data_IF_579326978547
#
_entry.id   IF_579326978547
#
_cell.length_a   1.000
_cell.length_b   1.000
_cell.length_c   1.000
_cell.angle_alpha   90.00
_cell.angle_beta   90.00
_cell.angle_gamma   90.00
#
_symmetry.space_group_name_H-M   'P 1'
#
loop_
_entity.id
_entity.type
_entity.pdbx_description
1 polymer ?
#
# COMPACT_ATOMS: atom_id res chain seq x y z
N UNK A 1 28.48 -13.49 -12.61
CA UNK A 1 28.15 -14.38 -12.78
C UNK A 1 26.86 -13.62 -13.87
N UNK A 2 27.00 -13.74 -14.95
CA UNK A 2 25.87 -12.64 -15.94
C UNK A 2 24.37 -13.37 -15.86
N UNK A 3 24.11 -12.84 -15.37
CA UNK A 3 22.46 -13.49 -15.48
C UNK A 3 21.69 -12.89 -16.91
N UNK A 4 21.72 -13.80 -17.61
CA UNK A 4 20.82 -13.43 -18.97
C UNK A 4 19.85 -13.26 -18.37
N UNK A 5 19.16 -12.19 -18.83
CA UNK A 5 17.63 -12.07 -18.22
C UNK A 5 16.88 -12.26 -19.53
N UNK A 6 16.49 -13.62 -19.69
CA UNK A 6 15.51 -13.68 -20.57
C UNK A 6 14.07 -13.26 -20.48
N UNK A 7 13.82 -11.93 -21.14
CA UNK A 7 12.51 -11.71 -21.04
C UNK A 7 11.45 -12.30 -21.24
N UNK A 8 10.61 -12.95 -20.38
CA UNK A 8 9.87 -13.87 -20.50
C UNK A 8 8.63 -13.09 -21.45
N UNK A 9 8.23 -14.05 -22.50
CA UNK A 9 6.98 -13.67 -23.31
C UNK A 9 5.90 -12.63 -22.58
N UNK A 10 5.13 -11.65 -23.01
CA UNK A 10 4.54 -10.58 -22.23
C UNK A 10 3.62 -11.12 -21.85
N UNK A 11 2.89 -12.04 -22.18
CA UNK A 11 1.24 -12.51 -21.87
C UNK A 11 1.90 -13.48 -20.73
N UNK A 12 2.98 -14.14 -20.46
CA UNK A 12 3.46 -14.82 -19.21
C UNK A 12 3.70 -13.56 -17.98
N UNK A 13 3.94 -12.17 -17.91
CA UNK A 13 4.02 -11.43 -17.42
C UNK A 13 2.74 -11.07 -17.35
N UNK A 14 2.02 -10.16 -17.96
CA UNK A 14 0.50 -10.08 -18.04
C UNK A 14 -0.14 -10.92 -17.29
N UNK A 15 -0.10 -12.37 -17.27
CA UNK A 15 -0.62 -13.21 -16.04
C UNK A 15 -0.42 -12.94 -15.17
N UNK A 16 0.56 -12.54 -14.21
CA UNK A 16 1.14 -12.14 -13.12
C UNK A 16 0.43 -10.65 -12.67
N UNK A 17 0.07 -9.95 -13.54
CA UNK A 17 -0.68 -8.88 -13.00
C UNK A 17 -1.44 -8.24 -12.97
N UNK A 18 -1.75 -7.58 -12.13
CA UNK A 18 -3.51 -7.56 -11.27
C UNK A 18 -4.22 -6.22 -11.96
N UNK A 19 -4.20 -6.67 -13.33
CA UNK A 19 -5.21 -4.99 -14.18
C UNK A 19 -6.48 -5.38 -13.89
N UNK A 20 -7.51 -4.31 -13.56
CA UNK A 20 -8.70 -4.08 -13.78
C UNK A 20 -8.90 -4.78 -15.29
N UNK A 21 -10.47 -4.74 -15.70
CA UNK A 21 -11.32 -4.94 -16.64
C UNK A 21 -10.82 -3.68 -17.71
N UNK A 22 -10.42 -4.12 -18.61
CA UNK A 22 -9.82 -3.02 -19.83
C UNK A 22 -11.35 -2.34 -19.88
N UNK A 23 -12.45 -2.83 -20.47
CA UNK A 23 -14.00 -2.72 -20.50
C UNK A 23 -14.20 -1.04 -19.62
N UNK A 24 -13.59 -0.91 -18.46
CA UNK A 24 -13.83 -0.19 -17.53
C UNK A 24 -13.57 1.35 -17.66
N UNK A 25 -13.36 1.88 -18.78
CA UNK A 25 -12.34 3.01 -19.42
C UNK A 25 -11.16 3.37 -19.68
N UNK A 26 -10.41 4.47 -18.75
CA UNK A 26 -9.41 5.30 -19.07
C UNK A 26 -8.82 4.83 -17.64
N UNK A 27 -7.77 3.92 -17.43
CA UNK A 27 -7.39 3.49 -16.20
C UNK A 27 -5.76 4.97 -16.61
N UNK A 28 -5.97 5.64 -14.63
CA UNK A 28 -5.00 6.52 -13.81
C UNK A 28 -3.78 5.85 -13.78
N UNK A 29 -2.94 6.56 -14.16
CA UNK A 29 -1.33 5.95 -14.10
C UNK A 29 -0.35 6.67 -13.39
N UNK A 30 0.08 6.52 -12.18
CA UNK A 30 1.33 7.83 -11.62
C UNK A 30 2.92 7.10 -12.20
N UNK A 31 2.94 8.03 -13.18
CA UNK A 31 4.53 7.54 -13.57
C UNK A 31 5.80 8.65 -12.90
N UNK A 32 6.56 8.33 -12.25
CA UNK A 32 7.63 9.06 -11.79
C UNK A 32 8.82 9.37 -12.72
N UNK A 33 8.50 8.64 -13.62
CA UNK A 33 9.76 8.36 -15.01
C UNK A 33 10.97 7.06 -14.10
N UNK A 34 10.66 6.77 -13.08
CA UNK A 34 11.74 5.24 -12.80
C UNK A 34 10.94 4.07 -13.17
N UNK A 35 11.75 2.96 -13.54
CA UNK A 35 11.71 1.77 -14.16
C UNK A 35 10.65 1.02 -13.87
N UNK A 36 10.16 1.19 -12.47
CA UNK A 36 8.84 0.74 -11.82
C UNK A 36 7.57 1.27 -12.56
N UNK A 37 7.29 2.38 -12.76
CA UNK A 37 6.53 3.72 -13.20
C UNK A 37 6.17 3.09 -14.57
N UNK A 38 7.15 3.25 -15.07
CA UNK A 38 7.80 3.11 -16.93
C UNK A 38 6.82 1.69 -17.36
N UNK A 39 7.55 0.76 -16.63
CA UNK A 39 7.33 -0.63 -16.67
C UNK A 39 5.41 -0.91 -16.79
N UNK A 40 4.83 -0.20 -15.59
CA UNK A 40 3.57 -0.27 -15.53
C UNK A 40 2.63 0.18 -16.19
N UNK A 41 3.01 1.41 -16.67
CA UNK A 41 2.60 2.31 -18.10
C UNK A 41 2.42 1.42 -19.03
N UNK A 42 3.21 0.69 -19.71
CA UNK A 42 4.10 -0.24 -20.69
C UNK A 42 3.20 -1.25 -20.68
N UNK A 43 2.86 -1.91 -19.84
CA UNK A 43 2.57 -3.29 -19.51
C UNK A 43 1.05 -3.37 -19.16
N UNK A 44 -0.01 -2.10 -19.06
CA UNK A 44 -1.15 -1.64 -18.91
C UNK A 44 -1.98 -1.39 -20.32
N UNK A 45 -0.95 -0.78 -21.07
CA UNK A 45 -0.95 -0.55 -23.07
C UNK A 45 -1.22 -1.85 -23.40
N UNK A 46 0.07 -2.82 -22.95
CA UNK A 46 0.26 -4.14 -23.03
C UNK A 46 -1.09 -5.17 -23.23
N UNK A 47 -1.63 -4.68 -22.26
CA UNK A 47 -3.16 -5.11 -21.41
C UNK A 47 -4.19 -4.94 -21.68
N UNK A 48 -4.43 -3.95 -23.14
CA UNK A 48 -5.34 -3.39 -23.77
C UNK A 48 -6.04 -2.29 -23.05
N UNK A 49 -5.42 -1.13 -22.35
CA UNK A 49 -6.20 -0.30 -21.59
C UNK A 49 -5.60 1.12 -21.89
N UNK A 50 -7.01 1.84 -22.15
CA UNK A 50 -6.26 3.40 -22.77
C UNK A 50 -6.08 4.08 -21.25
N UNK A 51 -5.13 4.31 -21.19
CA UNK A 51 -4.27 5.12 -19.72
C UNK A 51 -4.31 6.58 -19.91
N UNK A 52 -4.42 7.38 -18.78
CA UNK A 52 -3.86 8.51 -18.37
C UNK A 52 -3.24 8.28 -17.55
N UNK A 53 -1.69 9.17 -18.13
CA UNK A 53 -0.30 8.71 -16.93
C UNK A 53 -0.31 10.72 -16.60
N UNK A 54 -0.16 10.22 -15.05
CA UNK A 54 -0.30 11.67 -14.15
C UNK A 54 0.95 11.53 -13.74
N UNK A 55 1.66 12.47 -13.67
CA UNK A 55 3.32 12.63 -13.26
C UNK A 55 3.32 13.93 -12.37
N UNK A 56 4.03 14.01 -11.22
CA UNK A 56 3.84 14.68 -9.85
C UNK A 56 5.09 15.54 -9.98
N UNK A 57 4.90 16.68 -10.29
CA UNK A 57 6.33 17.83 -10.43
C UNK A 57 6.31 18.60 -9.10
N UNK A 58 7.52 18.07 -8.32
CA UNK A 58 7.99 18.52 -6.95
C UNK A 58 8.83 20.15 -6.86
N UNK A 59 8.90 20.49 -7.59
CA UNK A 59 9.49 21.85 -8.11
C UNK A 59 10.48 21.97 -7.40
N UNK A 60 11.38 21.38 -6.81
CA UNK A 60 12.04 20.77 -5.88
C UNK A 60 13.71 21.19 -6.77
N UNK A 61 14.02 20.69 -7.75
CA UNK A 61 15.01 20.83 -8.82
C UNK A 61 14.82 21.60 -10.12
N UNK A 62 16.44 21.87 -10.74
CA UNK A 62 16.22 22.12 -11.95
C UNK A 62 16.09 20.91 -13.15
N UNK A 63 16.56 19.71 -12.29
CA UNK A 63 16.17 18.58 -13.20
C UNK A 63 14.71 17.83 -13.08
N UNK A 64 13.92 18.38 -12.95
CA UNK A 64 12.11 18.33 -12.18
C UNK A 64 11.58 18.61 -13.91
N UNK A 65 12.07 19.85 -15.01
CA UNK A 65 11.43 19.88 -15.92
C UNK A 65 11.98 18.72 -17.08
N UNK A 66 13.06 18.20 -17.05
CA UNK A 66 14.00 17.04 -17.62
C UNK A 66 12.96 15.57 -17.68
N UNK A 67 12.65 15.52 -16.12
CA UNK A 67 11.90 14.70 -15.60
C UNK A 67 10.21 14.57 -16.40
N UNK A 68 9.94 15.57 -16.48
CA UNK A 68 8.27 16.02 -17.00
C UNK A 68 8.10 15.50 -18.63
N UNK A 69 9.24 16.15 -18.52
CA UNK A 69 9.73 16.04 -20.76
C UNK A 69 9.57 14.75 -20.85
N UNK A 70 10.34 13.70 -20.51
CA UNK A 70 10.77 12.56 -20.18
C UNK A 70 9.82 12.06 -20.17
N UNK A 71 8.64 11.82 -19.28
CA UNK A 71 7.80 11.53 -19.26
C UNK A 71 6.65 11.88 -20.29
N UNK A 72 6.41 12.97 -20.64
CA UNK A 72 5.56 13.48 -21.59
C UNK A 72 5.88 12.76 -22.91
N UNK A 73 6.85 12.88 -23.37
CA UNK A 73 7.10 11.88 -24.78
C UNK A 73 6.94 10.85 -24.41
N UNK A 74 7.35 10.17 -24.11
CA UNK A 74 7.04 8.59 -23.17
C UNK A 74 5.50 8.14 -23.08
N UNK A 75 4.55 8.89 -22.94
CA UNK A 75 2.83 9.04 -23.11
C UNK A 75 2.83 9.24 -24.41
N UNK A 76 3.26 10.17 -24.96
CA UNK A 76 3.14 10.28 -26.25
C UNK A 76 3.28 8.76 -27.53
N UNK A 77 4.75 8.32 -26.72
CA UNK A 77 5.10 6.67 -27.56
C UNK A 77 4.16 5.66 -27.69
N UNK A 78 3.90 5.73 -26.45
CA UNK A 78 2.41 4.98 -25.89
C UNK A 78 1.44 5.12 -25.94
N UNK A 79 1.10 6.13 -26.61
CA UNK A 79 -0.44 6.83 -27.28
C UNK A 79 -1.52 6.94 -25.81
N UNK A 80 -0.88 7.28 -24.81
CA UNK A 80 -1.38 7.63 -23.90
C UNK A 80 -1.82 8.81 -23.27
N UNK A 81 -2.83 9.41 -23.01
CA UNK A 81 -3.13 11.05 -22.10
C UNK A 81 -1.71 11.00 -21.06
N UNK A 82 -1.88 11.99 -21.17
CA UNK A 82 -0.46 13.00 -20.20
C UNK A 82 -1.04 14.07 -19.21
N UNK A 83 -1.30 14.11 -18.21
CA UNK A 83 -1.54 15.19 -16.90
C UNK A 83 -0.10 15.48 -15.87
N UNK A 84 0.51 16.75 -16.41
CA UNK A 84 0.82 16.93 -15.04
C UNK A 84 0.39 17.86 -14.11
N UNK A 85 1.05 17.42 -12.71
CA UNK A 85 0.46 17.67 -11.85
C UNK A 85 1.57 18.42 -10.61
N UNK A 86 1.53 19.37 -10.78
CA UNK A 86 2.33 20.33 -10.36
C UNK A 86 2.05 21.13 -8.73
N UNK A 87 2.90 20.66 -7.61
CA UNK A 87 2.82 20.63 -6.37
C UNK A 87 3.77 21.42 -6.00
N UNK A 88 3.49 22.99 -5.64
CA UNK A 88 4.29 23.92 -5.02
C UNK A 88 4.40 23.49 -3.34
N UNK A 89 5.44 22.98 -2.85
CA UNK A 89 5.48 23.04 -1.49
C UNK A 89 6.25 24.80 -0.99
N UNK A 90 5.27 25.11 -0.29
CA UNK A 90 5.20 26.89 0.40
C UNK A 90 5.66 26.65 1.86
N UNK A 91 6.84 26.98 2.61
CA UNK A 91 7.16 27.19 4.10
C UNK A 91 7.43 26.05 4.69
N UNK A 92 8.42 26.62 5.92
CA UNK A 92 9.21 25.59 6.53
C UNK A 92 8.78 24.42 7.90
N UNK A 93 7.34 24.63 7.93
CA UNK A 93 7.00 23.87 9.32
C UNK A 93 5.31 23.33 9.02
N UNK A 94 5.45 21.73 9.11
CA UNK A 94 4.11 21.18 9.03
C UNK A 94 4.65 20.89 7.15
N UNK A 95 5.61 20.52 6.49
CA UNK A 95 5.68 20.61 5.31
C UNK A 95 5.53 19.22 4.85
N UNK A 96 5.44 18.09 5.96
CA UNK A 96 5.62 16.35 5.06
C UNK A 96 4.02 15.87 5.50
N UNK A 97 3.40 16.73 6.39
CA UNK A 97 1.67 16.23 6.76
C UNK A 97 1.12 17.27 5.69
N UNK A 98 1.79 18.60 5.16
CA UNK A 98 0.68 19.21 4.06
C UNK A 98 1.03 18.38 2.65
N UNK A 99 2.57 18.29 2.23
CA UNK A 99 3.16 17.43 0.92
C UNK A 99 2.49 16.27 0.80
N UNK A 100 2.64 15.68 1.80
CA UNK A 100 1.68 14.44 1.52
C UNK A 100 -0.09 14.52 1.89
N UNK A 101 -0.86 15.32 2.23
CA UNK A 101 -2.29 15.14 2.28
C UNK A 101 -2.22 16.03 0.46
N UNK A 102 -1.48 16.84 0.33
CA UNK A 102 -1.80 17.79 -0.93
C UNK A 102 -1.42 16.19 -2.00
N UNK A 103 -0.35 15.62 -1.70
CA UNK A 103 0.01 14.42 -3.31
C UNK A 103 -1.25 13.68 -3.00
N UNK A 104 -1.90 13.05 -2.02
CA UNK A 104 -3.31 12.51 -1.92
C UNK A 104 -4.24 13.06 -2.67
N UNK A 105 -4.48 14.32 -2.44
CA UNK A 105 -5.73 14.92 -3.60
C UNK A 105 -5.11 15.30 -5.28
N UNK A 106 -3.70 15.54 -4.92
CA UNK A 106 -3.63 15.55 -6.42
C UNK A 106 -3.71 14.58 -7.15
N UNK A 107 -3.74 13.65 -7.20
CA UNK A 107 -4.29 12.52 -7.48
C UNK A 107 -5.73 11.91 -7.65
N UNK A 108 -6.15 10.94 -9.04
CA UNK A 108 -7.18 10.64 -8.83
C UNK A 108 -7.54 9.51 -7.98
N UNK A 109 -8.66 8.93 -6.89
CA UNK A 109 -8.89 8.22 -6.36
C UNK A 109 -8.80 6.83 -7.71
N UNK A 110 -8.15 5.63 -6.56
CA UNK A 110 -8.02 4.59 -7.82
C UNK A 110 -6.74 4.33 -8.80
N UNK A 111 -6.14 5.60 -8.76
CA UNK A 111 -4.34 5.54 -9.47
C UNK A 111 -3.64 4.35 -9.05
N UNK A 112 -3.48 3.88 -10.39
CA UNK A 112 -2.60 2.74 -9.97
C UNK A 112 -1.16 3.66 -10.33
N UNK A 113 -0.23 2.80 -9.52
CA UNK A 113 1.19 2.87 -8.68
C UNK A 113 2.15 1.75 -9.19
N UNK A 114 3.22 1.98 -9.51
CA UNK A 114 4.37 1.10 -9.58
C UNK A 114 5.15 0.51 -8.42
N UNK A 115 4.08 -0.25 -7.33
CA UNK A 115 5.05 -0.94 -6.44
C UNK A 115 5.04 -2.45 -7.21
N UNK A 116 6.16 -2.98 -6.39
CA UNK A 116 6.62 -3.91 -6.73
C UNK A 116 6.62 -5.08 -5.74
N UNK A 117 7.12 -6.66 -6.13
CA UNK A 117 7.32 -7.17 -4.94
C UNK A 117 8.64 -6.95 -3.91
N UNK A 118 10.01 -6.30 -4.37
CA UNK A 118 10.62 -5.92 -3.51
C UNK A 118 10.01 -4.74 -2.40
N UNK A 119 9.69 -3.46 -2.81
CA UNK A 119 8.33 -3.08 -1.83
C UNK A 119 7.51 -3.60 -1.23
N UNK A 120 7.28 -4.48 -1.42
CA UNK A 120 6.11 -5.95 -0.73
C UNK A 120 7.35 -6.20 0.60
N UNK A 121 8.16 -6.35 0.05
CA UNK A 121 9.57 -7.33 1.46
C UNK A 121 10.16 -6.22 2.16
N UNK A 122 10.07 -5.09 1.49
CA UNK A 122 10.60 -3.70 2.28
C UNK A 122 9.73 -2.89 3.38
N UNK A 123 8.04 -3.23 2.75
CA UNK A 123 6.95 -3.04 3.23
C UNK A 123 6.62 -3.79 4.74
N UNK A 124 7.02 -4.87 4.22
CA UNK A 124 6.70 -6.46 5.98
C UNK A 124 7.72 -5.88 5.98
N UNK A 125 9.24 -5.91 6.53
CA UNK A 125 10.32 -5.66 7.13
C UNK A 125 10.25 -4.17 8.23
N UNK A 126 9.60 -3.69 7.52
CA UNK A 126 9.51 -2.19 7.93
C UNK A 126 9.09 -2.04 9.06
N UNK A 127 7.14 -3.30 8.59
CA UNK A 127 6.17 -3.21 9.44
C UNK A 127 6.80 -4.11 11.23
N UNK A 128 7.44 -5.51 10.31
CA UNK A 128 8.29 -6.22 11.78
C UNK A 128 9.32 -5.30 12.75
N UNK A 129 10.15 -4.19 12.10
CA UNK A 129 11.10 -3.81 12.83
C UNK A 129 9.64 -2.66 14.08
N UNK A 130 8.73 -2.37 13.74
CA UNK A 130 7.66 -1.94 14.48
C UNK A 130 7.08 -2.84 15.39
N UNK A 131 7.20 -3.98 15.32
CA UNK A 131 6.43 -4.83 16.19
C UNK A 131 4.55 -5.08 15.78
N UNK A 132 4.55 -4.84 14.14
CA UNK A 132 2.71 -4.75 13.64
C UNK A 132 2.84 -6.55 13.96
N UNK A 133 1.16 -7.05 14.18
CA UNK A 133 0.44 -8.31 14.05
C UNK A 133 0.09 -8.69 12.81
N UNK A 134 -0.53 -9.58 12.55
CA UNK A 134 -0.50 -10.29 11.53
C UNK A 134 -1.11 -8.50 10.33
N UNK A 135 -1.84 -8.07 10.45
CA UNK A 135 -2.72 -6.86 9.57
C UNK A 135 -1.48 -6.17 8.90
N UNK A 136 -0.43 -5.80 9.72
CA UNK A 136 0.24 -5.04 9.44
C UNK A 136 1.66 -5.97 8.57
N UNK A 137 1.84 -7.06 9.12
CA UNK A 137 2.52 -8.22 8.20
C UNK A 137 2.49 -8.43 6.88
N UNK A 138 0.79 -8.03 6.67
CA UNK A 138 0.32 -8.25 5.37
C UNK A 138 0.53 -7.86 4.39
N UNK A 139 1.60 -6.25 4.51
CA UNK A 139 2.49 -5.39 3.89
C UNK A 139 1.14 -4.65 3.06
N UNK A 140 1.03 -4.87 1.56
CA UNK A 140 0.34 -4.11 0.75
C UNK A 140 -0.64 -4.99 0.33
N UNK A 141 -1.81 -4.32 0.04
CA UNK A 141 -3.11 -5.29 -0.60
C UNK A 141 -2.18 -5.27 -2.45
N UNK A 142 -2.92 -6.52 -3.04
CA UNK A 142 -2.82 -6.66 -4.45
C UNK A 142 -4.19 -6.60 -4.77
N UNK A 143 -4.23 -5.31 -4.91
CA UNK A 143 -5.32 -4.33 -5.82
C UNK A 143 -5.14 -4.12 -7.09
N UNK A 144 -6.06 -3.31 -7.77
CA UNK A 144 -6.01 -2.95 -8.74
C UNK A 144 -4.77 -1.53 -9.35
N UNK A 145 -4.77 -0.71 -7.69
CA UNK A 145 -3.89 0.25 -7.77
C UNK A 145 -2.70 0.37 -7.52
N UNK A 146 -2.14 -1.47 -7.42
CA UNK A 146 -0.69 -1.80 -7.57
C UNK A 146 -0.79 -3.07 -8.54
N UNK A 147 -1.11 -3.06 -9.86
CA UNK A 147 -0.88 -4.26 -11.02
C UNK A 147 0.07 -4.81 -11.00
N UNK A 148 1.35 -4.68 -10.56
CA UNK A 148 2.66 -5.17 -10.88
C UNK A 148 3.05 -5.62 -9.54
N UNK A 149 2.62 -5.93 -8.70
CA UNK A 149 2.97 -5.63 -7.70
C UNK A 149 3.78 -7.12 -7.40
N UNK A 150 3.61 -8.47 -7.96
CA UNK A 150 4.15 -9.12 -8.27
C UNK A 150 5.40 -9.37 -9.03
N UNK A 151 5.74 -8.53 -9.91
CA UNK A 151 6.77 -8.45 -10.15
C UNK A 151 8.33 -8.11 -9.71
N UNK A 152 9.23 -8.86 -9.60
CA UNK A 152 10.51 -8.13 -8.83
C UNK A 152 10.78 -6.53 -10.02
N UNK A 153 11.80 -6.23 -8.78
CA UNK A 153 12.44 -5.21 -9.47
C UNK A 153 13.43 -4.77 -10.55
N UNK A 154 14.10 -6.24 -10.27
CA UNK A 154 14.96 -6.56 -11.77
C UNK A 154 14.10 -6.52 -13.02
N UNK A 155 12.90 -7.81 -13.05
CA UNK A 155 12.13 -7.38 -13.86
C UNK A 155 11.64 -6.19 -14.66
N UNK A 156 10.88 -5.17 -14.04
CA UNK A 156 10.57 -4.10 -14.68
C UNK A 156 12.24 -3.47 -15.21
N UNK A 157 13.12 -3.51 -14.18
CA UNK A 157 14.56 -3.34 -14.77
C UNK A 157 14.46 -4.03 -16.38
N UNK A 158 14.21 -4.93 -16.63
CA UNK A 158 14.90 -6.02 -17.76
C UNK A 158 13.93 -5.38 -18.80
N UNK A 159 12.28 -5.19 -18.59
CA UNK A 159 11.37 -4.48 -19.45
C UNK A 159 11.63 -3.70 -19.77
N UNK A 160 11.81 -2.58 -18.79
CA UNK A 160 12.29 -1.06 -19.94
C UNK A 160 13.25 -1.27 -20.68
N UNK A 161 14.93 -2.24 -20.09
CA UNK A 161 15.82 -2.26 -21.19
C UNK A 161 15.28 -2.59 -22.23
N UNK A 162 14.52 -3.57 -22.74
CA UNK A 162 13.82 -4.43 -23.94
C UNK A 162 13.08 -3.61 -24.78
N UNK A 163 12.19 -2.55 -23.89
CA UNK A 163 11.46 -1.38 -24.93
C UNK A 163 12.73 -0.50 -25.13
N UNK A 164 13.46 -0.09 -24.91
CA UNK A 164 14.66 0.69 -24.97
C UNK A 164 14.19 2.24 -24.26
N UNK A 165 14.50 1.89 -22.88
CA UNK A 165 13.40 3.01 -22.03
C UNK A 165 14.85 3.31 -20.97
N UNK A 166 14.97 4.63 -20.91
CA UNK A 166 15.96 5.08 -20.14
C UNK A 166 15.38 5.75 -18.86
N UNK A 167 14.60 5.14 -17.55
CA UNK A 167 14.29 5.44 -16.70
C UNK A 167 15.72 6.35 -15.78
N UNK A 168 14.78 7.35 -15.23
CA UNK A 168 15.67 8.12 -14.58
C UNK A 168 15.62 7.78 -13.19
N UNK A 169 16.94 7.97 -12.53
CA UNK A 169 17.82 7.14 -11.54
C UNK A 169 17.60 8.63 -10.30
N UNK A 170 16.74 8.61 -9.52
CA UNK A 170 16.18 9.57 -8.28
C UNK A 170 17.67 9.34 -7.37
N UNK A 171 18.51 10.03 -7.24
CA UNK A 171 20.17 10.08 -5.80
C UNK A 171 19.18 10.09 -4.55
N UNK A 172 18.15 10.23 -3.91
CA UNK A 172 17.62 10.16 -3.15
C UNK A 172 17.40 8.51 -2.80
N UNK A 173 17.21 8.15 -3.71
CA UNK A 173 17.73 6.30 -3.52
C UNK A 173 18.22 6.08 -2.84
N UNK A 174 19.56 6.21 -3.11
CA UNK A 174 20.94 5.68 -2.24
C UNK A 174 21.11 6.45 -0.94
N UNK A 175 20.59 7.43 -0.35
CA UNK A 175 20.22 7.91 0.76
C UNK A 175 20.11 6.72 1.72
N UNK A 176 21.11 7.33 2.84
CA UNK A 176 20.81 6.35 4.24
C UNK A 176 20.34 6.97 5.30
N UNK A 177 19.58 7.72 5.16
CA UNK A 177 18.68 8.78 5.69
C UNK A 177 17.70 7.87 5.99
N UNK A 178 17.34 7.63 5.00
CA UNK A 178 15.59 6.79 4.66
C UNK A 178 15.98 5.28 5.03
N UNK A 179 15.09 5.24 6.42
CA UNK A 179 15.04 3.37 6.76
C UNK A 179 14.64 2.29 5.83
N UNK A 180 13.69 2.84 5.11
CA UNK A 180 13.61 2.13 3.33
C UNK A 180 14.76 1.78 2.57
N UNK A 181 15.38 2.54 2.54
CA UNK A 181 16.62 2.61 1.48
C UNK A 181 17.84 1.54 2.21
N UNK A 182 17.51 1.66 3.64
CA UNK A 182 18.50 0.94 4.50
C UNK A 182 18.27 -0.39 4.42
N UNK A 183 17.05 -0.92 4.57
CA UNK A 183 16.32 -1.97 4.27
C UNK A 183 16.75 -2.84 2.94
N UNK A 184 16.66 -2.03 1.69
CA UNK A 184 16.78 -2.28 0.44
C UNK A 184 17.94 -2.69 0.24
N UNK A 185 18.92 -1.91 0.67
CA UNK A 185 20.37 -1.69 0.72
C UNK A 185 21.42 -2.66 1.31
N UNK A 186 21.00 -2.91 3.01
CA UNK A 186 22.11 -3.34 3.67
C UNK A 186 21.13 -4.54 3.74
N UNK A 187 19.97 -4.65 4.35
CA UNK A 187 19.22 -5.66 5.31
C UNK A 187 18.66 -7.03 4.46
N UNK A 188 17.84 -6.84 3.04
CA UNK A 188 17.63 -7.35 2.02
C UNK A 188 18.61 -7.86 2.04
N UNK A 189 19.66 -7.59 1.01
CA UNK A 189 20.99 -8.30 0.67
C UNK A 189 21.52 -9.31 2.19
N UNK A 190 21.94 -8.76 2.82
CA UNK A 190 22.38 -9.57 4.12
C UNK A 190 21.62 -10.85 4.23
N UNK A 191 19.90 -10.69 4.53
CA UNK A 191 19.25 -11.60 4.65
C UNK A 191 19.54 -12.98 3.00
N UNK A 192 19.53 -12.52 2.73
CA UNK A 192 19.72 -12.79 1.17
C UNK A 192 20.96 -14.02 1.00
N UNK A 193 22.11 -13.33 1.25
CA UNK A 193 23.12 -13.61 1.75
C UNK A 193 23.42 -14.95 2.49
N UNK A 194 22.91 -14.63 3.95
CA UNK A 194 22.64 -15.45 5.12
C UNK A 194 21.42 -17.30 4.60
N UNK A 195 20.45 -16.25 4.21
CA UNK A 195 19.95 -17.55 3.83
C UNK A 195 20.44 -18.27 2.04
N UNK A 196 21.34 -17.93 1.95
CA UNK A 196 22.04 -18.26 0.34
C UNK A 196 20.80 -18.57 -1.05
N UNK A 197 19.72 -17.37 -0.63
CA UNK A 197 18.66 -17.28 -1.84
C UNK A 197 18.14 -16.19 -1.83
N UNK A 198 16.84 -15.65 -2.91
CA UNK A 198 16.37 -14.45 -2.98
C UNK A 198 15.53 -14.53 -1.93
N UNK A 199 15.07 -14.05 -1.01
CA UNK A 199 14.11 -13.96 0.02
C UNK A 199 13.30 -13.19 -0.02
N UNK A 200 13.24 -12.36 -1.75
CA UNK A 200 11.98 -11.40 -1.72
C UNK A 200 10.83 -11.96 -1.94
N UNK A 201 10.96 -13.23 -2.67
CA UNK A 201 9.98 -13.99 -3.18
C UNK A 201 9.30 -14.58 -2.09
N UNK A 202 9.96 -14.99 -1.03
CA UNK A 202 9.47 -15.75 0.18
C UNK A 202 8.81 -14.54 1.32
N UNK A 203 8.99 -13.04 0.97
CA UNK A 203 8.60 -12.14 1.92
C UNK A 203 7.13 -12.27 1.53
N UNK A 204 6.86 -11.82 0.09
CA UNK A 204 5.65 -11.58 -0.83
C UNK A 204 5.12 -12.79 -0.58
N UNK A 205 4.89 -14.16 -0.68
CA UNK A 205 4.28 -15.15 0.14
C UNK A 205 4.25 -15.11 1.11
N UNK A 206 4.94 -14.98 2.20
CA UNK A 206 4.65 -14.63 3.55
C UNK A 206 3.20 -13.71 3.83
N UNK A 207 3.70 -12.15 2.99
CA UNK A 207 2.85 -11.06 3.24
C UNK A 207 0.89 -11.93 2.50
N UNK A 208 1.20 -12.42 1.50
CA UNK A 208 -0.10 -13.22 0.89
C UNK A 208 -0.82 -13.48 1.56
N UNK A 209 0.21 -14.94 2.50
CA UNK A 209 -0.90 -15.63 2.95
C UNK A 209 -1.32 -15.07 4.55
N UNK A 210 -0.65 -14.31 5.17
CA UNK A 210 -0.69 -12.77 6.05
C UNK A 210 -2.49 -12.16 5.69
N UNK A 211 -2.06 -11.87 4.45
CA UNK A 211 -3.08 -10.90 3.90
C UNK A 211 -4.55 -11.75 3.72
N UNK A 212 -4.00 -13.23 3.23
CA UNK A 212 -5.52 -14.16 3.17
C UNK A 212 -6.30 -14.65 4.67
N UNK A 213 -5.17 -15.00 5.44
CA UNK A 213 -5.77 -14.82 6.76
C UNK A 213 -6.53 -14.27 7.68
N UNK A 214 -5.76 -12.96 7.68
CA UNK A 214 -6.08 -11.65 8.02
C UNK A 214 -8.07 -11.24 7.50
N UNK A 215 -8.16 -11.35 6.37
CA UNK A 215 -9.38 -11.30 5.32
C UNK A 215 -10.13 -11.99 5.94
N UNK A 216 -9.91 -13.69 5.91
CA UNK A 216 -11.03 -14.58 6.41
C UNK A 216 -11.43 -14.36 7.95
N UNK A 217 -10.16 -14.45 8.85
CA UNK A 217 -10.71 -13.66 10.12
C UNK A 217 -11.71 -12.37 9.91
N UNK A 218 -11.60 -11.17 9.23
CA UNK A 218 -12.08 -10.08 9.45
C UNK A 218 -14.02 -10.50 8.70
N UNK A 219 -13.46 -11.51 7.83
CA UNK A 219 -14.92 -12.31 7.29
C UNK A 219 -15.82 -12.99 8.81
N UNK A 220 -15.37 -13.86 9.60
CA UNK A 220 -15.53 -13.91 10.34
C UNK A 220 -16.16 -13.08 11.60
N UNK A 221 -15.24 -12.01 12.26
CA UNK A 221 -15.48 -11.07 12.82
C UNK A 221 -16.71 -10.29 12.73
N UNK A 222 -16.98 -9.53 11.21
CA UNK A 222 -17.77 -9.27 10.93
C UNK A 222 -19.87 -9.91 11.04
N UNK A 223 -19.75 -11.67 11.10
CA UNK A 223 -20.43 -11.50 11.85
C UNK A 223 -20.87 -11.31 12.87
N UNK A 224 -20.11 -10.91 13.85
CA UNK A 224 -20.57 -10.40 15.49
C UNK A 224 -21.75 -9.41 15.28
N UNK A 225 -22.42 -9.31 16.32
CA UNK A 225 -23.13 -8.39 17.11
C UNK A 225 -22.21 -7.75 17.64
N UNK A 226 -21.62 -6.34 17.40
CA UNK A 226 -20.85 -5.94 17.92
C UNK A 226 -21.80 -4.65 18.76
N UNK A 227 -23.14 -5.03 19.01
CA UNK A 227 -23.88 -3.96 20.10
C UNK A 227 -24.61 -4.87 21.27
N UNK A 228 -24.27 -6.34 20.70
CA UNK A 228 -24.85 -7.04 21.80
C UNK A 228 -23.68 -7.48 22.74
N UNK A 229 -23.37 -7.85 23.95
CA UNK A 229 -22.68 -7.82 24.92
C UNK A 229 -22.48 -9.47 24.99
N UNK A 230 -23.94 -9.90 24.93
CA UNK A 230 -24.01 -11.40 24.88
C UNK A 230 -23.34 -12.14 23.68
N UNK A 231 -23.62 -11.16 22.54
CA UNK A 231 -22.70 -12.42 21.34
C UNK A 231 -21.22 -12.05 21.68
N UNK A 232 -21.20 -10.73 22.09
CA UNK A 232 -19.46 -10.56 21.96
C UNK A 232 -18.60 -11.07 22.91
N UNK A 233 -19.23 -11.31 24.75
CA UNK A 233 -19.14 -12.72 25.86
C UNK A 233 -18.80 -14.14 25.19
N UNK A 234 -20.02 -14.19 24.17
CA UNK A 234 -20.10 -15.75 23.49
C UNK A 234 -18.98 -16.16 22.70
N UNK A 235 -18.12 -15.10 22.10
CA UNK A 235 -17.41 -15.01 20.93
C UNK A 235 -15.80 -15.47 21.41
N UNK A 236 -14.94 -16.09 20.72
CA UNK A 236 -13.68 -16.00 21.13
C UNK A 236 -12.99 -14.71 21.15
N UNK A 237 -11.89 -15.05 21.56
CA UNK A 237 -11.45 -13.48 22.50
C UNK A 237 -10.55 -12.60 20.70
N UNK A 238 -9.98 -13.59 20.03
CA UNK A 238 -9.54 -12.96 18.62
C UNK A 238 -10.81 -12.33 17.70
N UNK A 239 -11.75 -13.47 17.55
CA UNK A 239 -12.88 -12.73 16.68
C UNK A 239 -13.45 -11.38 17.26
N UNK A 240 -13.61 -11.28 19.16
CA UNK A 240 -14.27 -10.34 20.13
C UNK A 240 -13.49 -9.06 19.21
N UNK A 241 -12.06 -9.37 19.52
CA UNK A 241 -11.22 -8.13 19.70
C UNK A 241 -10.98 -7.64 18.08
N UNK A 242 -11.07 -8.58 17.42
CA UNK A 242 -11.04 -8.10 15.87
C UNK A 242 -12.37 -7.40 15.64
N UNK A 243 -13.67 -7.97 15.68
CA UNK A 243 -15.12 -7.45 15.80
C UNK A 243 -15.32 -5.79 16.15
N UNK A 244 -14.38 -5.46 17.67
CA UNK A 244 -14.36 -4.67 17.96
C UNK A 244 -13.64 -3.43 17.42
N UNK A 245 -12.26 -3.86 16.60
CA UNK A 245 -11.62 -3.21 16.01
C UNK A 245 -11.76 -2.56 14.60
N UNK A 246 -12.67 -3.51 14.00
CA UNK A 246 -13.03 -3.21 12.89
C UNK A 246 -14.34 -1.88 12.79
N UNK A 247 -15.02 -2.20 13.93
CA UNK A 247 -16.62 -1.11 14.52
C UNK A 247 -15.44 -0.07 14.64
N UNK A 248 -15.05 0.18 15.27
CA UNK A 248 -14.12 1.40 15.79
C UNK A 248 -13.40 1.92 14.50
N UNK A 249 -12.69 0.95 13.58
CA UNK A 249 -12.12 1.81 12.17
C UNK A 249 -13.35 1.76 11.53
N UNK A 250 -14.52 1.64 11.28
CA UNK A 250 -15.29 1.99 10.35
C UNK A 250 -15.38 3.43 10.67
N UNK A 251 -16.20 3.66 11.80
CA UNK A 251 -17.20 4.76 12.33
C UNK A 251 -16.22 6.05 12.70
N UNK A 252 -14.50 5.40 12.96
CA UNK A 252 -13.42 6.65 13.18
C UNK A 252 -12.41 6.98 12.24
N UNK A 253 -12.12 5.88 10.63
CA UNK A 253 -11.37 5.94 9.80
C UNK A 253 -10.03 5.77 10.36
N UNK A 254 -9.97 5.27 11.54
CA UNK A 254 -8.60 5.23 12.00
C UNK A 254 -8.62 3.97 13.05
N UNK A 255 -7.68 2.98 12.58
CA UNK A 255 -7.38 1.46 13.33
C UNK A 255 -7.13 2.22 15.76
N UNK A 256 -8.02 1.30 15.89
CA UNK A 256 -7.82 1.61 17.75
C UNK A 256 -6.18 1.32 18.07
N UNK A 257 -5.39 1.19 19.19
CA UNK A 257 -4.71 0.62 19.57
C UNK A 257 -4.64 -0.29 20.19
N UNK A 258 -3.90 -1.28 20.39
CA UNK A 258 -3.92 -2.86 21.40
C UNK A 258 -4.71 -2.19 22.60
N UNK A 259 -3.54 -1.50 23.05
CA UNK A 259 -4.82 -1.01 24.49
C UNK A 259 -5.81 -0.59 25.08
N UNK A 260 -6.34 0.03 24.00
CA UNK A 260 -7.59 0.24 23.60
C UNK A 260 -8.72 -0.39 23.78
N UNK A 261 -8.46 -1.20 22.65
CA UNK A 261 -9.15 -2.85 22.46
C UNK A 261 -9.10 -3.61 23.51
N UNK A 262 -8.41 -3.70 24.57
CA UNK A 262 -8.18 -4.55 25.65
C UNK A 262 -8.87 -3.91 26.67
N UNK A 263 -8.63 -2.58 27.04
CA UNK A 263 -9.54 -1.74 28.06
C UNK A 263 -11.30 -2.13 27.32
N UNK A 264 -11.30 -1.84 25.82
CA UNK A 264 -13.17 -2.07 25.82
C UNK A 264 -13.48 -3.51 25.92
N UNK A 265 -12.27 -4.62 25.60
CA UNK A 265 -12.73 -5.75 25.68
C UNK A 265 -12.70 -6.00 27.46
N UNK A 266 -12.25 -5.59 28.23
CA UNK A 266 -12.54 -5.91 29.76
C UNK A 266 -13.39 -5.27 30.19
N UNK A 267 -13.96 -4.27 29.52
CA UNK A 267 -15.37 -3.63 30.28
C UNK A 267 -16.38 -4.47 29.83
N UNK A 268 -16.71 -4.94 28.78
CA UNK A 268 -17.36 -5.91 28.02
C UNK A 268 -17.70 -7.05 28.91
N UNK A 269 -16.84 -7.68 29.09
CA UNK A 269 -16.66 -9.22 29.95
C UNK A 269 -17.27 -8.50 30.95
N UNK A 270 -16.69 -7.57 31.94
CA UNK A 270 -16.84 -7.51 33.11
C UNK A 270 -18.51 -7.90 33.85
N UNK A 271 -19.17 -7.41 32.60
CA UNK A 271 -20.79 -7.27 32.43
C UNK A 271 -21.51 -5.96 33.08
N UNK A 272 -20.58 -5.11 33.70
CA UNK A 272 -21.14 -3.63 34.48
C UNK A 272 -21.67 -2.66 33.40
N UNK A 273 -22.13 -1.77 33.79
CA UNK A 273 -22.68 -0.34 32.92
C UNK A 273 -21.12 -0.03 32.48
N UNK A 274 -20.87 0.49 31.55
CA UNK A 274 -19.65 1.02 31.06
C UNK A 274 -19.97 2.32 29.94
N UNK A 275 -18.53 3.41 30.33
CA UNK A 275 -18.98 4.49 29.07
C UNK A 275 -17.02 4.56 29.06
N UNK A 276 -16.44 4.83 28.12
CA UNK A 276 -15.16 4.66 27.10
C UNK A 276 -15.40 6.40 26.26
N UNK A 277 -14.07 7.01 26.85
CA UNK A 277 -14.15 7.94 25.09
C UNK A 277 -12.94 7.09 24.15
N UNK A 278 -12.82 7.46 23.07
CA UNK A 278 -11.84 6.99 22.19
C UNK A 278 -10.94 8.75 21.65
N UNK A 279 -10.65 8.22 20.85
CA UNK A 279 -9.55 9.68 20.19
C UNK A 279 -11.02 10.03 18.65
N UNK A 280 -10.91 11.04 18.57
CA UNK A 280 -11.93 11.38 16.90
C UNK A 280 -13.46 11.38 17.75
N UNK A 281 -13.43 11.35 18.81
CA UNK A 281 -14.30 11.98 19.53
C UNK A 281 -15.74 10.15 19.81
N UNK A 282 -15.07 9.42 19.43
CA UNK A 282 -15.79 8.04 19.77
C UNK A 282 -16.43 7.93 21.22
N UNK A 283 -17.63 8.54 21.30
CA UNK A 283 -18.22 7.47 22.98
C UNK A 283 -18.62 6.08 22.41
N UNK A 284 -18.07 5.19 23.32
CA UNK A 284 -19.08 3.78 23.61
C UNK A 284 -19.40 3.33 24.89
N UNK A 285 -20.56 3.05 24.94
CA UNK A 285 -21.40 2.78 26.24
C UNK A 285 -22.07 1.16 26.34
N UNK A 286 -21.63 0.83 27.34
CA UNK A 286 -22.66 -0.19 27.09
C UNK A 286 -23.35 -0.63 28.28
N UNK A 287 -24.92 -1.05 28.83
CA UNK A 287 -25.84 -1.27 29.16
C UNK A 287 -26.70 -2.23 29.10
N UNK A 288 -27.53 -3.01 30.19
CA UNK A 288 -28.18 -4.12 30.07
C UNK A 288 -28.58 -4.94 28.88
N UNK A 289 -26.80 -5.04 28.76
CA UNK A 289 -26.22 -6.28 27.75
C UNK A 289 -26.43 -5.67 25.84
N UNK A 290 -26.38 -4.14 25.84
CA UNK A 290 -26.44 -3.55 24.61
C UNK A 290 -25.11 -2.40 24.59
N UNK A 291 -24.82 -2.71 23.50
CA UNK A 291 -23.68 -1.04 23.05
C UNK A 291 -24.06 -0.42 22.46
N UNK A 292 -23.43 0.71 22.80
CA UNK A 292 -24.22 1.79 21.99
C UNK A 292 -22.72 2.73 21.67
N UNK A 293 -22.91 3.16 20.65
CA UNK A 293 -21.55 4.10 20.06
C UNK A 293 -22.03 4.68 19.50
N UNK A 294 -21.46 6.16 19.81
CA UNK A 294 -22.16 7.60 19.62
C UNK A 294 -20.75 8.20 19.11
N UNK A 295 -20.94 8.81 17.63
CA UNK A 295 -19.54 9.76 17.38
C UNK A 295 -20.25 11.59 17.73
N UNK A 296 -19.05 12.17 18.55
CA UNK A 296 -19.22 13.07 19.33
C UNK A 296 -18.38 14.56 18.34
N UNK A 297 -19.45 15.01 17.97
CA UNK A 297 -18.70 16.63 16.83
C UNK A 297 -17.97 17.52 17.43
#
# INVERSE_FOLDING_TARGET
>A
MAISLEVKPIDQILKRCFFPDPSNGILNVAVSGGSDSLCLASLAVAAGHKIKIWHLDHKIRDSSFEEAHFVSEFAEMIGAQFQLVEVSVKGRSNLEARARNERKSAFPQGIATGHTMDDQAETLLLNLLRGSGMRGLSAMARDPTKPILTLRKSETIAICSALRLNPVIDSSNFSPDFLRNRIRNEVIPLLAQIAHRDIVPIFDRTATLLFDEDRYLDSLALCLDVTSTIALCGADSILRRRALRLEIERRTGYPPSLAQIEELEGKVLGRLDFRIQLPRGLEIAGRRGVIDYKTIE
#
